data_IF_441315658080
#
_entry.id   IF_441315658080
#
_cell.length_a   1.000
_cell.length_b   1.000
_cell.length_c   1.000
_cell.angle_alpha   90.00
_cell.angle_beta   90.00
_cell.angle_gamma   90.00
#
_symmetry.space_group_name_H-M   'P 1'
#
loop_
_entity.id
_entity.type
_entity.pdbx_description
1 polymer ?
#
# COMPACT_ATOMS: atom_id res chain seq x y z
N UNK A 1 -28.02 37.51 20.77
CA UNK A 1 -27.43 36.49 20.93
C UNK A 1 -25.80 37.39 20.99
N UNK A 2 -25.52 36.65 21.87
CA UNK A 2 -23.83 37.13 22.68
C UNK A 2 -22.65 36.76 21.63
N UNK A 3 -22.04 37.54 21.23
CA UNK A 3 -20.84 37.61 20.74
C UNK A 3 -19.91 36.52 20.94
N UNK A 4 -19.79 35.91 22.10
CA UNK A 4 -19.18 34.83 22.96
C UNK A 4 -19.19 33.76 22.12
N UNK A 5 -20.62 33.36 22.08
CA UNK A 5 -20.96 32.08 21.17
C UNK A 5 -20.94 32.16 19.68
N UNK A 6 -20.56 33.00 19.35
CA UNK A 6 -20.42 33.38 17.44
C UNK A 6 -19.27 33.05 17.20
N UNK A 7 -18.08 33.56 17.81
CA UNK A 7 -16.80 33.04 18.33
C UNK A 7 -16.44 31.62 18.46
N UNK A 8 -16.94 30.86 19.67
CA UNK A 8 -17.45 29.88 19.63
C UNK A 8 -17.39 28.65 18.55
N UNK A 9 -18.40 29.51 17.84
CA UNK A 9 -18.83 28.51 16.89
C UNK A 9 -17.68 28.35 15.48
N UNK A 10 -17.43 29.57 15.41
CA UNK A 10 -16.25 29.73 14.37
C UNK A 10 -15.24 29.24 14.14
N UNK A 11 -14.93 29.38 15.36
CA UNK A 11 -13.91 28.36 15.76
C UNK A 11 -13.77 26.91 15.98
N UNK A 12 -15.40 26.63 16.06
CA UNK A 12 -15.49 24.91 15.46
C UNK A 12 -15.70 24.84 14.08
N UNK A 13 -16.14 25.86 13.57
CA UNK A 13 -16.16 25.28 11.89
C UNK A 13 -14.57 25.47 11.33
N UNK A 14 -13.88 26.52 12.01
CA UNK A 14 -12.50 26.06 11.20
C UNK A 14 -11.61 25.03 11.39
N UNK A 15 -11.88 24.69 13.17
CA UNK A 15 -11.23 23.13 13.79
C UNK A 15 -12.00 21.94 12.52
N UNK A 16 -13.34 22.00 12.17
CA UNK A 16 -13.58 20.78 11.26
C UNK A 16 -13.31 21.30 9.88
N UNK A 17 -13.08 22.02 9.28
CA UNK A 17 -12.62 22.66 8.27
C UNK A 17 -10.61 22.39 7.56
N UNK A 18 -10.42 22.40 9.01
CA UNK A 18 -9.00 22.01 8.88
C UNK A 18 -8.77 20.30 9.19
N UNK A 19 -9.66 19.85 9.57
CA UNK A 19 -9.74 18.30 10.40
C UNK A 19 -10.32 17.47 8.44
N UNK A 20 -11.10 18.47 8.16
CA UNK A 20 -11.51 17.83 6.56
C UNK A 20 -10.70 17.81 5.54
N UNK A 21 -9.96 19.13 6.00
CA UNK A 21 -8.92 19.24 4.51
C UNK A 21 -7.39 18.59 4.95
N UNK A 22 -7.03 17.32 5.97
CA UNK A 22 -6.06 16.61 6.27
C UNK A 22 -5.83 15.37 5.31
N UNK A 23 -7.05 14.54 5.22
CA UNK A 23 -6.81 13.45 4.42
C UNK A 23 -6.13 13.01 3.14
N UNK A 24 -6.21 14.13 2.46
CA UNK A 24 -5.95 14.16 1.34
C UNK A 24 -4.62 14.64 0.60
N UNK A 25 -3.46 14.62 1.53
CA UNK A 25 -2.46 14.89 1.64
C UNK A 25 -1.24 14.11 2.31
N UNK A 26 -2.00 12.82 2.71
CA UNK A 26 -1.32 11.62 3.16
C UNK A 26 -0.97 10.48 1.86
N UNK A 27 -1.39 10.63 0.52
CA UNK A 27 -0.56 9.71 -0.39
C UNK A 27 1.13 10.05 -0.60
N UNK A 28 1.79 9.83 -0.06
CA UNK A 28 3.37 9.52 -0.22
C UNK A 28 3.58 9.26 -1.81
N UNK A 29 3.67 9.89 -2.46
CA UNK A 29 4.09 9.82 -4.04
C UNK A 29 5.66 8.86 -3.46
N UNK A 30 5.12 6.99 -3.47
CA UNK A 30 5.91 6.55 -3.23
C UNK A 30 5.92 6.00 -4.54
N UNK A 31 7.49 5.58 -5.74
CA UNK A 31 7.42 4.81 -6.56
C UNK A 31 8.46 3.35 -6.03
N UNK A 32 7.54 2.66 -7.17
CA UNK A 32 8.09 1.56 -7.16
C UNK A 32 8.75 0.59 -8.09
N UNK A 33 9.77 0.07 -8.22
CA UNK A 33 10.25 -0.45 -9.71
C UNK A 33 10.88 -2.20 -9.18
N UNK A 34 10.12 -2.90 -9.92
CA UNK A 34 9.11 -2.85 -10.72
C UNK A 34 7.34 -1.95 -10.29
N UNK A 35 6.64 -1.82 -11.38
CA UNK A 35 5.26 -1.26 -10.59
C UNK A 35 4.50 -2.04 -10.32
N UNK A 36 3.67 -2.11 -8.77
CA UNK A 36 2.79 -2.64 -8.41
C UNK A 36 1.28 -2.63 -8.37
N UNK A 37 0.68 -3.73 -8.47
CA UNK A 37 0.94 -4.80 -8.90
C UNK A 37 1.71 -5.31 -9.94
N UNK A 38 2.41 -6.25 -9.57
CA UNK A 38 3.12 -6.66 -10.69
C UNK A 38 2.76 -8.47 -10.91
N UNK A 39 2.42 -8.38 -11.62
CA UNK A 39 1.87 -9.74 -12.70
C UNK A 39 3.15 -10.94 -13.24
N UNK A 40 3.09 -11.58 -12.33
CA UNK A 40 4.25 -12.55 -13.11
C UNK A 40 3.27 -13.84 -13.50
N UNK A 41 3.68 -14.24 -15.04
CA UNK A 41 3.11 -15.25 -15.64
C UNK A 41 3.92 -16.35 -15.24
N UNK A 42 3.39 -17.74 -14.41
CA UNK A 42 3.86 -18.55 -13.81
C UNK A 42 2.72 -19.83 -15.51
N UNK A 43 4.60 -20.32 -15.40
CA UNK A 43 4.25 -21.32 -16.95
C UNK A 43 3.26 -22.86 -16.54
N UNK A 44 3.23 -23.29 -17.30
CA UNK A 44 1.86 -24.50 -17.21
C UNK A 44 3.03 -25.76 -15.83
N UNK A 45 2.49 -25.62 -14.83
CA UNK A 45 3.43 -26.58 -13.46
C UNK A 45 2.63 -28.20 -13.43
N UNK A 46 3.67 -28.86 -14.37
CA UNK A 46 3.03 -30.35 -13.94
C UNK A 46 3.97 -30.36 -12.71
N UNK A 47 2.91 -30.53 -11.59
CA UNK A 47 3.45 -31.16 -9.94
C UNK A 47 3.48 -32.68 -10.24
N UNK A 48 4.41 -33.25 -10.12
CA UNK A 48 4.98 -34.78 -10.18
C UNK A 48 4.32 -35.47 -8.69
N UNK A 49 3.27 -36.79 -9.13
CA UNK A 49 2.72 -37.16 -8.19
C UNK A 49 3.04 -37.67 -6.75
N UNK A 50 4.84 -37.58 -7.04
CA UNK A 50 5.62 -38.59 -6.02
C UNK A 50 6.70 -37.22 -4.94
N UNK A 51 6.17 -35.84 -5.34
CA UNK A 51 6.24 -34.98 -4.84
C UNK A 51 6.18 -34.67 -3.31
N UNK A 52 6.44 -35.21 -2.34
CA UNK A 52 6.79 -34.81 -0.88
C UNK A 52 5.62 -33.63 -0.86
N UNK A 53 4.67 -33.78 0.18
CA UNK A 53 4.02 -32.63 1.10
C UNK A 53 4.96 -31.71 1.49
N UNK A 54 4.94 -30.41 0.83
CA UNK A 54 5.69 -29.24 1.72
C UNK A 54 7.07 -29.19 1.00
N UNK A 55 7.10 -29.88 -0.19
CA UNK A 55 8.26 -29.82 -1.28
C UNK A 55 8.06 -28.46 -1.84
N UNK A 56 8.55 -28.48 -2.55
CA UNK A 56 9.30 -26.63 -3.67
C UNK A 56 9.27 -27.52 -4.98
N UNK A 57 7.99 -27.89 -5.79
CA UNK A 57 7.90 -27.77 -6.56
C UNK A 57 9.07 -27.69 -7.84
N UNK A 58 10.10 -28.25 -8.84
CA UNK A 58 10.94 -27.58 -9.40
C UNK A 58 10.27 -27.08 -10.17
N UNK A 59 11.55 -26.14 -10.67
CA UNK A 59 10.54 -24.47 -11.61
C UNK A 59 10.12 -24.11 -11.40
N UNK A 60 9.16 -23.68 -10.19
CA UNK A 60 8.46 -22.87 -9.76
C UNK A 60 8.88 -21.48 -8.47
N UNK A 61 10.38 -21.76 -8.32
CA UNK A 61 10.84 -20.78 -7.17
C UNK A 61 11.29 -19.62 -8.45
N UNK A 62 10.63 -18.15 -7.94
CA UNK A 62 11.02 -17.50 -8.80
C UNK A 62 11.46 -16.31 -7.94
N UNK A 63 12.74 -15.20 -8.08
CA UNK A 63 13.32 -14.24 -7.72
C UNK A 63 13.38 -13.10 -8.13
N UNK A 64 12.77 -12.40 -7.08
CA UNK A 64 11.95 -10.76 -7.50
C UNK A 64 12.80 -9.72 -6.99
N UNK A 65 13.40 -8.28 -7.43
CA UNK A 65 13.94 -7.73 -6.23
C UNK A 65 13.20 -6.04 -6.78
N UNK A 66 13.07 -5.66 -6.12
CA UNK A 66 12.15 -4.46 -5.83
C UNK A 66 12.52 -3.00 -5.34
N UNK A 67 12.64 -2.31 -5.83
CA UNK A 67 13.18 -0.85 -4.99
C UNK A 67 12.58 0.22 -5.55
N UNK A 68 12.35 0.96 -4.82
CA UNK A 68 11.55 1.72 -4.12
C UNK A 68 11.54 3.42 -3.68
N UNK A 69 11.28 4.87 -3.64
CA UNK A 69 11.61 5.72 -3.09
C UNK A 69 10.21 6.07 -2.64
N UNK A 70 9.88 6.48 -1.38
CA UNK A 70 9.15 7.65 -1.12
C UNK A 70 9.67 8.85 -0.68
N UNK A 71 8.77 10.18 -1.17
CA UNK A 71 9.18 11.11 -0.62
C UNK A 71 8.83 11.61 0.67
N UNK A 72 10.16 11.52 1.30
CA UNK A 72 9.80 12.56 2.68
C UNK A 72 9.33 13.90 2.97
N UNK A 73 8.03 13.77 3.26
CA UNK A 73 7.21 15.01 3.32
C UNK A 73 7.38 15.22 4.63
N UNK A 74 7.78 16.07 4.91
CA UNK A 74 8.02 17.06 6.94
C UNK A 74 6.40 17.23 7.35
N UNK A 75 6.06 16.41 8.23
CA UNK A 75 6.27 16.02 9.45
C UNK A 75 5.75 14.10 9.03
N UNK A 76 5.29 13.68 7.61
CA UNK A 76 4.99 12.76 7.65
C UNK A 76 5.46 11.59 7.36
N UNK A 77 6.38 9.94 7.42
CA UNK A 77 6.78 9.09 7.02
C UNK A 77 5.84 8.27 6.93
N UNK A 78 5.74 8.11 5.36
CA UNK A 78 4.54 7.16 5.09
C UNK A 78 4.91 5.54 4.73
N UNK A 79 4.47 4.71 6.27
CA UNK A 79 4.76 3.14 5.82
C UNK A 79 4.49 3.02 4.89
N UNK A 80 5.76 1.86 4.40
CA UNK A 80 5.45 1.16 3.60
C UNK A 80 3.88 -0.11 3.14
N UNK A 81 3.45 -0.41 2.42
CA UNK A 81 2.80 -1.09 2.31
C UNK A 81 3.06 -3.31 2.39
N UNK A 82 2.44 -3.71 2.87
CA UNK A 82 2.52 -5.34 2.73
C UNK A 82 2.49 -5.52 1.37
N UNK A 83 3.75 -6.46 0.93
CA UNK A 83 3.52 -7.09 -0.03
C UNK A 83 3.06 -8.32 0.10
N UNK A 84 1.51 -8.54 -0.91
CA UNK A 84 1.18 -9.04 -0.86
C UNK A 84 1.42 -10.27 -1.75
N UNK A 85 0.83 -11.70 -1.83
CA UNK A 85 1.56 -12.37 -2.78
C UNK A 85 0.24 -13.37 -3.51
N UNK A 86 -0.48 -13.46 -4.24
CA UNK A 86 -1.45 -14.62 -4.56
C UNK A 86 -1.43 -15.57 -6.11
N UNK A 87 -1.62 -16.73 -5.75
CA UNK A 87 -1.33 -18.02 -7.08
C UNK A 87 -2.80 -17.30 -7.60
N UNK A 88 -3.09 -17.12 -8.62
CA UNK A 88 -4.60 -17.52 -9.38
C UNK A 88 -4.39 -19.14 -10.21
N UNK A 89 -5.09 -20.19 -10.06
CA UNK A 89 -5.53 -21.39 -10.92
C UNK A 89 -6.50 -20.67 -11.76
N UNK A 90 -6.37 -20.89 -12.81
CA UNK A 90 -7.06 -21.08 -14.29
C UNK A 90 -7.96 -22.05 -13.89
#
# INVERSE_FOLDING_TARGET
MNGKQLISTLRHWLVVLALLAVPHFAQAACTSTPAMPYLQALSNIAVAANLAVGSTIPGTVHYYSFSGTCANVPPYVVAGAPIICSIKSA
#
